data_IF_863788556515
#
_entry.id   IF_863788556515
#
_cell.length_a   1.000
_cell.length_b   1.000
_cell.length_c   1.000
_cell.angle_alpha   90.00
_cell.angle_beta   90.00
_cell.angle_gamma   90.00
#
_symmetry.space_group_name_H-M   'P 1'
#
loop_
_entity.id
_entity.type
_entity.pdbx_description
1 polymer ?
#
# COMPACT_ATOMS: atom_id res chain seq x y z
N UNK A 1 15.43 -8.22 -20.96
CA UNK A 1 14.45 -7.69 -20.30
C UNK A 1 13.59 -8.67 -19.46
N UNK A 2 13.74 -8.58 -17.94
CA UNK A 2 13.38 -9.24 -16.91
C UNK A 2 11.73 -9.26 -17.58
N UNK A 3 11.09 -10.21 -17.17
CA UNK A 3 9.69 -10.72 -17.54
C UNK A 3 9.20 -10.18 -15.69
N UNK A 4 7.89 -9.42 -15.77
CA UNK A 4 7.14 -9.52 -14.83
C UNK A 4 7.14 -10.94 -14.01
N UNK A 5 7.46 -10.74 -12.37
CA UNK A 5 6.50 -11.70 -11.66
C UNK A 5 5.49 -11.34 -10.51
N UNK A 6 5.71 -10.45 -10.39
CA UNK A 6 4.86 -10.16 -9.66
C UNK A 6 3.91 -8.33 -9.93
N UNK A 7 2.60 -8.40 -9.42
CA UNK A 7 1.86 -7.45 -9.16
C UNK A 7 1.17 -6.98 -8.09
N UNK A 8 1.64 -6.23 -7.29
CA UNK A 8 0.56 -5.90 -6.14
C UNK A 8 -0.30 -4.62 -6.48
N UNK A 9 -1.55 -4.58 -6.65
CA UNK A 9 -2.09 -3.77 -6.55
C UNK A 9 -2.44 -2.99 -5.01
N UNK A 10 -2.62 -1.37 -4.96
CA UNK A 10 -2.79 -0.67 -4.46
C UNK A 10 -3.31 0.21 -4.26
N UNK A 11 -3.66 1.23 -3.28
CA UNK A 11 -4.93 2.46 -3.43
C UNK A 11 -4.78 3.31 -4.17
N UNK A 12 -5.36 4.53 -4.30
CA UNK A 12 -5.39 5.48 -5.57
C UNK A 12 -4.73 4.82 -6.84
N UNK A 13 -5.01 4.03 -7.34
CA UNK A 13 -4.63 3.44 -8.67
C UNK A 13 -2.96 2.91 -9.09
N UNK A 14 -2.10 3.09 -7.43
CA UNK A 14 -0.75 2.56 -7.81
C UNK A 14 -0.99 1.07 -7.69
N UNK A 15 0.87 0.58 -8.04
CA UNK A 15 0.67 -0.80 -8.62
C UNK A 15 2.18 -0.49 -8.47
N UNK A 16 2.63 -1.82 -7.35
CA UNK A 16 4.14 -2.25 -7.37
C UNK A 16 4.05 -3.63 -8.14
N UNK A 17 5.12 -3.16 -9.17
CA UNK A 17 5.10 -4.27 -10.13
C UNK A 17 6.74 -4.56 -10.04
N UNK A 18 7.10 -6.22 -9.96
CA UNK A 18 8.15 -6.63 -9.83
C UNK A 18 8.74 -7.31 -11.08
N UNK A 19 10.38 -7.13 -11.37
CA UNK A 19 10.81 -7.28 -12.87
C UNK A 19 12.09 -7.82 -11.88
N UNK A 20 12.52 -9.34 -11.84
CA UNK A 20 13.43 -10.03 -11.51
C UNK A 20 13.80 -9.19 -9.78
N UNK A 21 15.06 -8.44 -9.77
CA UNK A 21 15.68 -8.27 -8.75
C UNK A 21 14.67 -6.63 -8.10
N UNK A 22 14.08 -5.72 -9.13
CA UNK A 22 13.40 -4.76 -8.62
C UNK A 22 12.27 -4.71 -9.07
N UNK A 23 11.33 -3.96 -8.33
CA UNK A 23 9.89 -3.39 -8.45
C UNK A 23 9.68 -1.93 -8.68
N UNK A 24 8.88 -1.74 -9.71
CA UNK A 24 8.80 -0.16 -10.10
C UNK A 24 6.87 -0.30 -9.62
N UNK A 25 7.44 0.79 -8.72
CA UNK A 25 6.42 1.88 -8.32
C UNK A 25 5.77 2.95 -8.75
N UNK A 26 4.12 2.83 -9.47
CA UNK A 26 3.84 3.40 -10.54
C UNK A 26 1.95 3.90 -10.25
N UNK A 27 1.90 4.59 -10.80
CA UNK A 27 0.42 5.44 -10.74
C UNK A 27 -0.17 5.51 -12.24
N UNK A 28 -1.38 4.84 -12.32
CA UNK A 28 -2.84 4.97 -12.96
C UNK A 28 -3.42 6.53 -13.47
N UNK A 29 -3.70 6.74 -14.14
CA UNK A 29 -4.82 7.84 -14.68
C UNK A 29 -5.58 7.49 -15.22
N UNK A 30 -6.41 7.05 -14.96
CA UNK A 30 -7.34 6.16 -16.40
C UNK A 30 -8.02 7.05 -16.71
N UNK A 31 -8.64 7.75 -16.36
CA UNK A 31 -9.14 9.02 -17.01
C UNK A 31 -8.29 10.03 -18.06
N UNK A 32 -7.33 10.00 -17.68
CA UNK A 32 -5.97 10.30 -18.84
C UNK A 32 -5.93 9.67 -19.95
N UNK A 33 -6.46 8.56 -20.02
CA UNK A 33 -6.47 7.48 -21.15
C UNK A 33 -6.93 7.51 -21.89
N UNK A 34 -7.06 6.05 -23.46
CA UNK A 34 -7.92 6.00 -24.04
C UNK A 34 -9.57 5.21 -22.93
N UNK A 35 -10.55 5.32 -23.96
CA UNK A 35 -11.67 4.43 -23.40
C UNK A 35 -11.84 3.40 -23.11
N UNK A 36 -10.70 2.38 -23.25
CA UNK A 36 -10.77 1.26 -23.10
C UNK A 36 -9.91 1.39 -21.19
N UNK A 37 -9.58 2.36 -20.89
CA UNK A 37 -8.79 2.20 -19.81
C UNK A 37 -10.26 2.71 -18.31
N UNK A 38 -11.26 3.32 -18.79
CA UNK A 38 -11.80 3.41 -18.04
C UNK A 38 -12.71 3.13 -16.59
N UNK A 39 -13.07 1.37 -17.05
CA UNK A 39 -13.29 0.65 -15.98
C UNK A 39 -12.28 0.51 -15.19
N UNK A 40 -10.94 0.76 -15.34
CA UNK A 40 -10.09 1.15 -14.25
C UNK A 40 -9.93 2.00 -13.16
N UNK A 41 -11.10 2.72 -13.26
CA UNK A 41 -11.50 3.85 -12.14
C UNK A 41 -12.02 3.20 -11.01
N UNK A 42 -12.68 2.04 -11.99
CA UNK A 42 -13.55 1.02 -10.72
C UNK A 42 -12.78 0.32 -9.45
N UNK A 43 -12.18 0.80 -8.15
CA UNK A 43 -11.73 -0.07 -7.26
C UNK A 43 -11.38 -1.38 -7.69
N UNK A 44 -12.57 -2.40 -7.41
CA UNK A 44 -12.75 -3.51 -7.94
C UNK A 44 -12.48 -4.63 -8.87
N UNK A 45 -12.28 -3.19 -10.09
CA UNK A 45 -11.32 -3.90 -11.41
C UNK A 45 -10.69 -3.55 -11.51
N UNK A 46 -9.74 -2.67 -10.68
CA UNK A 46 -8.02 -2.31 -10.76
C UNK A 46 -7.40 -3.78 -9.68
N UNK A 47 -8.10 -3.45 -9.03
CA UNK A 47 -7.47 -4.41 -7.48
C UNK A 47 -7.53 -6.00 -8.23
N UNK A 48 -7.77 -6.36 -9.79
CA UNK A 48 -8.04 -7.81 -10.23
C UNK A 48 -7.08 -7.99 -11.15
N UNK A 49 -6.21 -6.88 -11.11
CA UNK A 49 -4.72 -7.02 -11.93
C UNK A 49 -3.97 -8.29 -11.68
N UNK A 50 -3.57 -8.87 -13.22
CA UNK A 50 -2.95 -9.64 -12.67
C UNK A 50 -1.33 -9.97 -13.88
N UNK A 51 -0.48 -10.69 -13.34
CA UNK A 51 0.48 -10.84 -14.51
C UNK A 51 -0.11 -12.30 -15.46
N UNK A 52 0.44 -11.84 -16.87
CA UNK A 52 0.08 -12.79 -18.03
C UNK A 52 1.23 -13.44 -17.84
N UNK A 53 0.53 -14.99 -18.10
CA UNK A 53 1.45 -16.23 -18.15
C UNK A 53 2.46 -16.39 -18.38
N UNK A 54 3.03 -15.94 -19.75
CA UNK A 54 4.65 -15.50 -20.14
C UNK A 54 5.14 -13.76 -19.27
N UNK A 55 4.43 -13.60 -18.56
CA UNK A 55 5.09 -12.09 -17.50
C UNK A 55 5.68 -11.08 -18.52
N UNK A 56 5.07 -10.99 -19.49
CA UNK A 56 4.87 -9.92 -20.57
C UNK A 56 4.16 -8.80 -20.57
N UNK A 57 3.56 -8.99 -19.80
CA UNK A 57 2.09 -8.06 -19.61
C UNK A 57 1.53 -7.63 -18.33
N UNK A 58 0.97 -7.07 -18.04
CA UNK A 58 -0.19 -6.99 -16.77
C UNK A 58 -1.91 -6.79 -17.96
N UNK A 59 -2.92 -7.74 -17.08
CA UNK A 59 -4.17 -7.60 -17.57
C UNK A 59 -5.20 -7.70 -16.54
N UNK A 60 -6.14 -7.23 -16.86
CA UNK A 60 -7.53 -6.83 -16.04
C UNK A 60 -8.68 -7.35 -16.77
N UNK A 61 -9.63 -7.84 -15.88
CA UNK A 61 -11.00 -8.20 -16.19
C UNK A 61 -11.76 -6.44 -17.50
N UNK A 62 -11.98 -7.15 -18.23
CA UNK A 62 -12.58 -6.32 -19.49
C UNK A 62 -11.61 -6.02 -20.45
N UNK A 63 -10.38 -6.61 -20.69
CA UNK A 63 -9.66 -6.77 -21.69
C UNK A 63 -8.53 -5.83 -22.15
N UNK A 64 -8.44 -4.76 -21.32
CA UNK A 64 -7.00 -4.18 -20.91
C UNK A 64 -6.29 -4.75 -20.67
N UNK A 65 -4.37 -4.65 -21.60
CA UNK A 65 -3.66 -5.02 -21.30
C UNK A 65 -2.53 -3.96 -21.38
N UNK A 66 -1.68 -3.86 -19.91
CA UNK A 66 -0.22 -2.99 -20.27
C UNK A 66 1.09 -3.92 -20.27
N UNK A 67 1.73 -3.49 -21.92
CA UNK A 67 2.31 -4.47 -21.90
C UNK A 67 4.17 -4.14 -21.23
N UNK A 68 4.91 -4.64 -20.89
CA UNK A 68 5.93 -4.67 -19.76
C UNK A 68 6.90 -3.33 -20.83
N UNK A 69 7.01 -3.38 -21.78
CA UNK A 69 7.50 -2.40 -22.68
C UNK A 69 7.54 -0.97 -22.67
N UNK A 70 5.94 -1.05 -21.68
CA UNK A 70 5.32 0.65 -21.83
C UNK A 70 6.02 0.33 -20.37
N UNK A 71 5.81 -0.50 -18.86
CA UNK A 71 6.02 -0.46 -17.81
C UNK A 71 7.81 0.09 -17.54
N UNK A 72 8.86 -0.72 -18.67
CA UNK A 72 9.64 -0.25 -18.56
C UNK A 72 10.69 1.25 -19.18
N UNK A 73 9.49 1.69 -19.96
CA UNK A 73 9.47 2.75 -21.08
C UNK A 73 9.58 3.86 -20.18
N UNK A 74 10.62 4.73 -20.00
CA UNK A 74 10.52 6.20 -19.52
C UNK A 74 9.89 7.05 -20.35
N UNK A 75 8.77 6.57 -21.38
CA UNK A 75 8.40 7.53 -22.12
C UNK A 75 7.03 7.84 -21.86
N UNK A 76 6.83 9.52 -21.46
CA UNK A 76 6.19 10.20 -21.25
C UNK A 76 4.76 9.69 -21.52
N UNK A 77 4.19 9.30 -20.87
CA UNK A 77 2.80 8.83 -21.18
C UNK A 77 1.91 9.49 -20.07
N UNK A 78 0.42 9.77 -20.44
CA UNK A 78 -0.03 11.16 -19.33
C UNK A 78 -1.02 9.87 -18.49
N UNK A 79 -1.45 8.79 -18.87
CA UNK A 79 -2.08 8.15 -18.45
C UNK A 79 -1.03 7.06 -17.29
N UNK A 80 0.14 7.26 -16.92
CA UNK A 80 1.01 6.44 -16.27
C UNK A 80 2.12 7.53 -15.68
N UNK A 81 2.19 7.30 -14.41
CA UNK A 81 3.39 7.99 -13.49
C UNK A 81 4.47 6.99 -12.89
N UNK A 82 5.82 7.37 -13.07
CA UNK A 82 6.37 6.35 -12.43
C UNK A 82 6.53 7.13 -11.17
N UNK A 83 6.30 6.39 -10.23
CA UNK A 83 6.48 6.70 -8.97
C UNK A 83 7.83 6.71 -7.91
N UNK A 84 8.66 5.53 -8.58
CA UNK A 84 10.09 5.06 -8.10
C UNK A 84 10.35 3.55 -8.20
N UNK A 85 11.70 3.34 -8.05
CA UNK A 85 11.71 1.83 -8.36
C UNK A 85 12.81 1.68 -6.64
N UNK A 86 12.56 0.61 -6.50
CA UNK A 86 12.89 -0.11 -5.45
C UNK A 86 13.25 -1.37 -5.04
N UNK A 87 14.12 -1.94 -4.19
CA UNK A 87 14.52 -3.67 -4.29
C UNK A 87 12.98 -4.59 -4.08
N UNK A 88 13.16 -5.41 -4.20
CA UNK A 88 12.08 -6.37 -4.07
C UNK A 88 11.71 -6.73 -2.36
N UNK A 89 12.90 -6.60 -1.92
CA UNK A 89 12.62 -6.89 -0.11
C UNK A 89 12.47 -5.79 0.55
N UNK A 90 12.04 -4.25 -0.55
CA UNK A 90 11.38 -3.04 0.10
C UNK A 90 9.99 -2.94 -0.42
N UNK A 91 9.20 -3.74 -1.50
CA UNK A 91 8.18 -3.46 -2.33
C UNK A 91 7.08 -3.65 -1.28
N UNK A 92 5.84 -2.96 -1.77
CA UNK A 92 4.21 -2.69 -1.00
C UNK A 92 5.03 -1.99 0.46
N UNK A 93 5.83 -1.61 0.67
CA UNK A 93 6.48 -0.77 2.30
C UNK A 93 5.86 1.09 2.14
N UNK A 94 4.87 1.64 1.54
CA UNK A 94 5.25 2.99 1.39
C UNK A 94 5.79 4.05 2.76
N UNK A 95 5.45 3.12 3.45
CA UNK A 95 6.50 4.21 4.94
C UNK A 95 7.69 3.58 5.21
N UNK A 96 8.22 3.13 4.73
CA UNK A 96 9.70 2.95 4.69
C UNK A 96 10.49 3.73 4.10
N UNK A 97 10.44 4.18 3.42
CA UNK A 97 11.36 5.97 2.93
C UNK A 97 11.10 7.01 3.97
N UNK A 98 10.38 6.98 4.69
CA UNK A 98 10.25 8.23 5.78
C UNK A 98 10.91 7.41 7.07
N UNK A 99 10.66 5.89 7.22
CA UNK A 99 10.92 5.28 8.81
C UNK A 99 12.72 5.60 8.38
N UNK A 100 12.96 5.16 7.47
CA UNK A 100 14.59 5.60 7.18
C UNK A 100 15.29 6.83 7.85
N UNK A 101 14.28 8.34 7.32
CA UNK A 101 14.39 9.06 7.76
C UNK A 101 14.34 9.54 8.90
N UNK A 102 13.11 9.14 9.93
CA UNK A 102 12.69 9.22 11.52
C UNK A 102 13.24 8.51 12.20
N UNK A 103 13.95 7.18 11.63
CA UNK A 103 14.54 6.53 12.83
C UNK A 103 15.78 5.90 11.80
N UNK A 104 17.16 6.75 12.02
CA UNK A 104 18.27 6.06 11.23
C UNK A 104 18.67 5.45 12.51
N UNK A 105 19.00 4.05 11.97
CA UNK A 105 19.69 3.25 12.47
C UNK A 105 18.79 1.76 13.61
N UNK A 106 17.40 1.84 13.08
CA UNK A 106 16.41 0.95 13.37
C UNK A 106 16.71 0.18 12.38
N UNK A 107 16.41 -1.37 13.18
CA UNK A 107 16.58 -2.56 12.49
C UNK A 107 14.90 -2.56 11.34
N UNK A 108 15.07 -1.87 10.72
CA UNK A 108 14.10 -1.73 9.50
C UNK A 108 13.66 -3.21 8.75
N UNK A 109 14.51 -4.37 9.05
CA UNK A 109 14.39 -5.42 7.81
C UNK A 109 14.00 -6.44 8.42
N UNK A 110 14.02 -6.51 10.03
CA UNK A 110 13.47 -7.47 10.90
C UNK A 110 12.03 -8.18 9.74
N UNK A 111 12.07 -9.60 10.08
CA UNK A 111 10.89 -10.21 9.87
C UNK A 111 9.88 -10.06 10.68
N UNK A 112 8.81 -9.11 10.45
CA UNK A 112 7.83 -9.53 11.48
C UNK A 112 7.07 -10.52 11.18
N UNK A 113 6.41 -10.89 12.80
CA UNK A 113 5.81 -12.52 13.13
C UNK A 113 4.60 -11.86 13.25
N UNK A 114 3.69 -12.38 12.99
CA UNK A 114 1.78 -12.55 13.26
C UNK A 114 1.93 -12.00 15.04
N UNK A 115 2.94 -12.47 15.87
CA UNK A 115 2.48 -12.52 16.86
C UNK A 115 2.90 -10.87 17.53
N UNK A 116 3.71 -10.48 16.52
CA UNK A 116 4.46 -9.18 16.82
C UNK A 116 3.48 -7.90 16.51
N UNK A 117 2.71 -8.33 15.24
CA UNK A 117 2.11 -7.52 14.90
C UNK A 117 0.56 -7.43 15.59
N UNK A 118 0.24 -8.35 16.05
CA UNK A 118 -0.99 -8.24 16.77
C UNK A 118 -0.86 -7.69 18.38
N UNK A 119 0.30 -7.76 18.82
CA UNK A 119 0.69 -7.27 20.30
C UNK A 119 0.95 -5.38 19.59
N UNK A 120 1.45 -4.96 18.45
CA UNK A 120 1.81 -3.76 18.19
C UNK A 120 0.24 -3.05 18.13
N UNK A 121 -0.67 -3.68 17.76
CA UNK A 121 -1.88 -3.34 17.58
C UNK A 121 -3.09 -3.65 18.45
N UNK A 122 -3.12 -3.82 19.33
CA UNK A 122 -3.21 -5.29 20.33
C UNK A 122 -4.73 -5.76 19.66
N UNK A 123 -4.62 -6.48 18.47
CA UNK A 123 -5.47 -7.62 17.56
C UNK A 123 -6.09 -8.77 18.14
N UNK A 124 -7.00 -9.15 18.11
CA UNK A 124 -6.97 -10.91 18.26
C UNK A 124 -6.43 -11.19 16.94
N UNK A 125 -6.90 -12.54 16.90
CA UNK A 125 -5.64 -13.12 15.64
C UNK A 125 -6.90 -13.22 14.58
N UNK A 126 -8.20 -13.51 14.64
CA UNK A 126 -9.10 -12.95 13.95
C UNK A 126 -9.18 -11.56 13.24
N UNK A 127 -8.98 -10.80 13.84
CA UNK A 127 -9.01 -9.64 13.46
C UNK A 127 -7.53 -9.63 12.37
N UNK A 128 -6.79 -10.11 12.78
CA UNK A 128 -5.44 -9.94 11.72
C UNK A 128 -5.40 -10.57 10.64
N UNK A 129 -6.06 -11.96 10.58
CA UNK A 129 -7.15 -12.70 9.75
C UNK A 129 -8.02 -12.13 8.71
N UNK A 130 -8.60 -10.94 8.96
CA UNK A 130 -9.32 -10.51 8.09
C UNK A 130 -8.37 -9.38 7.49
N UNK A 131 -7.51 -9.07 8.40
CA UNK A 131 -6.66 -7.65 7.62
C UNK A 131 -5.62 -8.54 6.61
N UNK A 132 -5.56 -9.66 6.26
CA UNK A 132 -4.62 -10.40 5.71
C UNK A 132 -5.33 -11.13 4.78
N UNK A 133 -6.60 -11.38 4.42
CA UNK A 133 -7.21 -11.88 3.60
C UNK A 133 -8.10 -10.30 2.31
N UNK A 134 -7.87 -9.32 3.15
CA UNK A 134 -8.67 -8.31 2.57
C UNK A 134 -8.04 -7.40 1.45
N UNK A 135 -6.00 -7.69 1.12
CA UNK A 135 -5.77 -7.99 0.20
C UNK A 135 -4.86 -8.71 -0.70
N UNK A 136 -4.83 -8.78 -1.96
CA UNK A 136 -4.33 -10.05 -2.99
C UNK A 136 -3.42 -9.84 -2.97
N UNK A 137 -2.37 -9.93 -1.63
CA UNK A 137 -0.81 -9.77 -1.82
C UNK A 137 -0.40 -11.03 -0.36
N UNK A 138 0.93 -11.74 0.00
CA UNK A 138 1.30 -12.68 0.30
C UNK A 138 1.22 -11.80 1.98
N UNK A 139 1.16 -12.90 2.94
CA UNK A 139 1.08 -12.63 4.20
C UNK A 139 2.45 -12.27 4.63
N UNK A 140 3.47 -12.46 4.23
CA UNK A 140 4.86 -11.82 4.84
C UNK A 140 4.88 -10.18 4.34
N UNK A 141 4.61 -9.89 2.90
CA UNK A 141 4.54 -8.32 2.55
C UNK A 141 3.80 -7.61 3.21
N UNK A 142 2.17 -8.11 4.06
CA UNK A 142 1.76 -7.60 4.56
C UNK A 142 2.17 -7.15 6.02
N UNK A 143 2.46 -8.53 6.81
CA UNK A 143 3.37 -8.63 7.87
C UNK A 143 4.49 -6.92 7.65
N UNK A 144 4.97 -6.73 6.72
CA UNK A 144 5.95 -5.90 6.87
C UNK A 144 4.95 -4.34 6.52
N UNK A 145 4.25 -4.55 6.03
CA UNK A 145 3.42 -3.22 5.70
C UNK A 145 2.96 -3.05 6.92
N UNK A 146 2.67 -3.37 7.97
CA UNK A 146 1.46 -3.53 9.02
C UNK A 146 2.84 -3.22 10.39
N UNK A 147 3.71 -4.02 10.03
CA UNK A 147 4.83 -3.20 11.25
C UNK A 147 5.37 -2.26 11.55
N UNK A 148 5.59 -1.70 9.70
CA UNK A 148 6.07 -0.55 8.93
C UNK A 148 5.09 0.78 9.91
N UNK A 149 3.61 0.89 9.51
CA UNK A 149 2.85 1.08 10.11
C UNK A 149 3.18 1.53 11.34
N UNK A 150 2.73 0.36 12.44
CA UNK A 150 2.88 0.40 13.56
C UNK A 150 4.33 0.81 14.60
N UNK A 151 5.72 0.83 13.58
CA UNK A 151 6.69 1.93 13.90
C UNK A 151 6.38 3.29 13.46
N UNK A 152 5.65 3.54 12.03
CA UNK A 152 5.92 4.57 12.50
C UNK A 152 4.79 5.55 13.10
N UNK A 153 3.62 5.17 14.12
CA UNK A 153 2.25 5.23 14.90
C UNK A 153 3.74 5.26 15.92
N UNK A 154 4.10 4.68 16.21
CA UNK A 154 5.05 4.77 17.90
C UNK A 154 6.09 5.44 17.80
N UNK A 155 6.63 5.72 16.91
CA UNK A 155 7.62 7.14 16.30
C UNK A 155 7.09 8.28 16.78
N UNK A 156 5.91 8.93 15.58
CA UNK A 156 5.56 9.85 15.58
C UNK A 156 4.35 10.32 16.28
N UNK A 157 3.67 9.58 17.03
CA UNK A 157 3.01 10.18 17.95
C UNK A 157 2.71 9.24 19.16
N UNK A 158 3.24 8.36 19.80
CA UNK A 158 3.19 7.68 21.05
C UNK A 158 4.12 6.54 21.40
N UNK A 159 5.17 6.72 22.07
CA UNK A 159 6.49 6.24 22.58
C UNK A 159 5.94 4.93 22.45
N UNK A 160 4.73 4.56 23.51
CA UNK A 160 4.20 3.29 23.85
C UNK A 160 2.46 3.80 23.14
N UNK A 161 2.14 3.18 22.12
CA UNK A 161 1.10 3.06 21.40
C UNK A 161 -0.05 2.35 22.00
N UNK A 162 -1.00 3.59 22.97
CA UNK A 162 -1.91 2.63 23.62
C UNK A 162 -3.20 2.02 23.23
N UNK A 163 -3.40 0.64 22.98
CA UNK A 163 -4.61 0.46 22.26
C UNK A 163 -5.59 0.96 22.20
N UNK A 164 -6.16 1.70 23.17
CA UNK A 164 -7.04 2.54 23.49
C UNK A 164 -7.49 3.38 22.71
N UNK A 165 -6.07 4.25 22.03
CA UNK A 165 -6.04 4.92 20.73
C UNK A 165 -6.61 4.90 19.83
N UNK A 166 -6.18 3.32 19.43
CA UNK A 166 -6.78 3.30 17.99
C UNK A 166 -8.01 3.02 18.11
N UNK A 167 -9.15 3.03 18.86
CA UNK A 167 -10.30 2.83 18.85
C UNK A 167 -10.91 4.29 19.13
N UNK A 168 -10.73 5.41 19.29
CA UNK A 168 -10.88 6.63 19.63
C UNK A 168 -11.32 6.62 18.02
N UNK A 169 -12.09 7.82 18.05
CA UNK A 169 -12.39 8.62 16.80
C UNK A 169 -11.45 9.13 15.80
N UNK A 170 -10.99 8.38 14.58
CA UNK A 170 -10.17 9.18 13.67
C UNK A 170 -10.39 10.28 13.24
N UNK A 171 -10.37 11.08 13.25
CA UNK A 171 -11.49 12.22 12.10
C UNK A 171 -10.59 12.35 10.91
N UNK A 172 -9.34 11.98 10.98
CA UNK A 172 -9.20 11.58 9.02
C UNK A 172 -10.06 10.56 8.36
N UNK A 173 -10.37 9.48 9.00
CA UNK A 173 -11.42 8.90 8.25
C UNK A 173 -13.15 9.56 8.52
N UNK A 174 -13.10 9.59 9.97
CA UNK A 174 -14.54 10.79 9.81
C UNK A 174 -14.55 11.18 8.71
N UNK A 175 -14.10 12.26 8.63
CA UNK A 175 -14.26 13.46 7.23
C UNK A 175 -13.81 12.73 6.24
N UNK A 176 -13.43 11.62 5.45
CA UNK A 176 -12.94 11.27 4.57
C UNK A 176 -14.26 10.30 4.11
N UNK A 177 -14.85 9.57 5.16
CA UNK A 177 -15.63 8.73 4.75
C UNK A 177 -17.01 8.90 5.71
N UNK A 178 -17.73 10.23 5.75
CA UNK A 178 -18.51 10.70 7.05
C UNK A 178 -19.52 9.60 6.82
N UNK A 179 -20.33 8.85 5.69
CA UNK A 179 -21.63 7.91 6.08
C UNK A 179 -21.12 6.57 6.41
N UNK A 180 -19.84 5.79 6.53
CA UNK A 180 -18.95 4.55 6.74
C UNK A 180 -18.86 4.90 8.54
N UNK A 181 -19.58 5.00 9.29
CA UNK A 181 -19.30 4.99 10.71
C UNK A 181 -18.77 3.91 11.50
N UNK A 182 -18.65 2.98 10.80
CA UNK A 182 -17.92 1.35 11.18
C UNK A 182 -16.13 1.78 10.98
N UNK A 183 -15.66 2.53 9.91
CA UNK A 183 -14.32 2.87 9.71
C UNK A 183 -14.06 4.26 10.45
N UNK A 184 -14.57 5.15 11.50
CA UNK A 184 -14.14 5.92 12.10
C UNK A 184 -13.20 5.90 13.10
N UNK A 185 -12.67 4.68 13.55
CA UNK A 185 -11.51 4.59 13.90
C UNK A 185 -10.16 3.58 13.27
N UNK A 186 -8.94 4.17 13.81
CA UNK A 186 -7.83 3.65 13.30
C UNK A 186 -8.21 1.76 13.34
N UNK A 187 -8.22 1.44 14.53
CA UNK A 187 -8.54 0.21 14.60
C UNK A 187 -9.51 -0.35 13.21
N UNK A 188 -10.55 0.18 13.11
CA UNK A 188 -11.28 -0.25 12.34
C UNK A 188 -10.83 -0.30 10.70
N UNK A 189 -10.22 0.83 10.72
CA UNK A 189 -9.60 1.40 8.93
C UNK A 189 -8.18 -0.03 8.74
N UNK A 190 -7.59 -0.28 9.90
CA UNK A 190 -7.16 -1.45 9.54
C UNK A 190 -7.53 -3.11 9.40
N UNK A 191 -8.75 -3.23 10.19
CA UNK A 191 -9.60 -4.59 10.34
C UNK A 191 -10.48 -4.30 8.87
N UNK A 192 -10.69 -3.97 8.68
CA UNK A 192 -11.45 -3.60 7.57
C UNK A 192 -10.92 -2.87 5.89
N UNK A 193 -9.23 -3.38 5.96
CA UNK A 193 -8.97 -3.42 4.52
C UNK A 193 -8.66 -1.98 4.07
N UNK A 194 -8.75 -1.04 4.71
CA UNK A 194 -8.88 0.49 4.41
C UNK A 194 -7.32 1.30 5.02
N UNK A 195 -6.32 0.71 4.52
CA UNK A 195 -4.84 1.59 5.44
C UNK A 195 -5.47 2.50 4.24
N UNK A 196 -5.64 2.85 3.16
CA UNK A 196 -5.82 4.33 2.56
C UNK A 196 -6.09 5.15 4.00
N UNK A 197 -6.69 4.68 4.66
CA UNK A 197 -7.23 5.93 5.88
C UNK A 197 -6.54 6.12 7.04
N UNK A 198 -5.72 5.48 6.97
CA UNK A 198 -4.24 5.37 7.62
C UNK A 198 -3.18 6.23 7.48
N UNK A 199 -2.39 5.36 6.24
CA UNK A 199 -1.42 5.85 5.62
C UNK A 199 -1.63 7.25 5.06
N UNK A 200 -2.41 7.47 4.48
CA UNK A 200 -2.09 8.82 3.37
C UNK A 200 -1.99 10.11 5.06
N UNK A 201 -2.90 10.05 5.86
CA UNK A 201 -2.58 11.35 6.72
C UNK A 201 -1.20 11.24 7.80
N UNK A 202 -0.50 10.00 7.41
CA UNK A 202 0.76 10.02 7.94
C UNK A 202 1.65 10.10 7.27
N UNK A 203 1.73 10.00 5.26
CA UNK A 203 1.90 11.00 4.58
C UNK A 203 1.97 11.99 4.59
N UNK A 204 1.03 12.84 5.36
CA UNK A 204 1.08 14.33 5.27
C UNK A 204 1.62 14.76 5.96
N UNK A 205 1.48 13.96 7.48
CA UNK A 205 2.02 14.85 8.34
C UNK A 205 4.28 14.10 8.35
N UNK A 206 4.42 13.67 7.91
CA UNK A 206 5.85 13.14 7.75
C UNK A 206 6.37 14.24 6.68
N UNK A 207 5.60 14.34 5.67
CA UNK A 207 5.83 15.62 4.62
C UNK A 207 6.06 17.15 5.23
N UNK A 208 5.26 16.97 6.01
CA UNK A 208 5.23 18.22 7.17
C UNK A 208 6.47 18.63 7.60
N UNK A 209 6.97 17.44 8.22
CA UNK A 209 8.22 17.23 9.04
C UNK A 209 8.99 17.66 8.25
N UNK A 210 9.72 16.83 6.99
CA UNK A 210 10.94 17.20 6.23
C UNK A 210 10.71 18.49 5.65
N UNK A 211 9.88 19.38 5.67
CA UNK A 211 9.66 20.95 4.35
C UNK A 211 9.78 21.74 6.00
N UNK A 212 9.65 21.89 6.84
CA UNK A 212 10.17 22.58 8.23
C UNK A 212 11.57 22.99 8.63
#
# INVERSE_FOLDING_TARGET
MSAITEVLPDVHGQLWVTLGDRTLHVQFHPLRGGQGMMLLDLRHVFQRVRVTDNGMALTWPGGFTLPLCTLDSRRDTPWLTHLGVVPVAERYRPLLPLLRHATPGAPLRAQPTRLHVIQMFGMREGELDSVLRAYPVSEQVMLHRLHDLGLFLKHHLFPELPVALLRRPWAYAAHRVPQQHHLHTLQACLTWGRLDLVEDPLWALARAEVAG
#
